data_IF_989947223702
#
_entry.id   IF_989947223702
#
_cell.length_a   1.000
_cell.length_b   1.000
_cell.length_c   1.000
_cell.angle_alpha   90.00
_cell.angle_beta   90.00
_cell.angle_gamma   90.00
#
_symmetry.space_group_name_H-M   'P 1'
#
loop_
_entity.id
_entity.type
_entity.pdbx_description
1 polymer ?
#
# COMPACT_ATOMS: atom_id res chain seq x y z
N UNK A 1 -6.10 20.13 26.08
CA UNK A 1 -6.08 20.30 24.70
C UNK A 1 -5.43 19.70 23.39
N UNK A 2 -4.95 18.62 23.96
CA UNK A 2 -4.15 17.66 22.90
C UNK A 2 -4.80 16.92 22.20
N UNK A 3 -5.20 15.87 23.22
CA UNK A 3 -6.39 14.42 22.69
C UNK A 3 -7.70 14.89 21.87
N UNK A 4 -7.94 16.42 22.50
CA UNK A 4 -9.31 16.59 20.96
C UNK A 4 -8.67 17.07 20.09
N UNK A 5 -7.64 17.83 19.33
CA UNK A 5 -7.33 18.05 18.69
C UNK A 5 -6.71 16.68 17.92
N UNK A 6 -6.12 15.65 18.53
CA UNK A 6 -6.32 14.48 17.87
C UNK A 6 -7.40 13.49 17.33
N UNK A 7 -7.93 13.57 18.42
CA UNK A 7 -9.15 13.12 18.12
C UNK A 7 -10.43 13.82 16.56
N UNK A 8 -10.26 15.01 16.78
CA UNK A 8 -11.10 16.07 15.81
C UNK A 8 -9.91 15.70 14.34
N UNK A 9 -9.02 15.79 14.00
CA UNK A 9 -7.53 15.50 12.90
C UNK A 9 -7.91 13.62 12.56
N UNK A 10 -8.08 13.11 13.55
CA UNK A 10 -8.41 11.32 13.17
C UNK A 10 -9.74 11.41 12.45
N UNK A 11 -10.67 12.08 12.87
CA UNK A 11 -12.48 12.37 12.48
C UNK A 11 -12.03 12.49 11.24
N UNK A 12 -11.41 13.91 11.13
CA UNK A 12 -11.34 14.34 9.66
C UNK A 12 -10.88 13.97 8.58
N UNK A 13 -9.42 12.70 8.77
CA UNK A 13 -9.00 12.05 8.01
C UNK A 13 -9.93 11.09 7.60
N UNK A 14 -10.77 10.17 8.50
CA UNK A 14 -11.94 8.91 8.64
C UNK A 14 -12.90 9.77 7.29
N UNK A 15 -13.54 10.97 7.53
CA UNK A 15 -14.72 11.48 7.13
C UNK A 15 -13.93 11.29 5.38
N UNK A 16 -13.41 12.40 5.28
CA UNK A 16 -12.46 13.02 3.87
C UNK A 16 -12.39 10.96 3.20
N UNK A 17 -11.10 10.08 3.85
CA UNK A 17 -11.05 8.93 3.15
C UNK A 17 -12.49 8.01 2.78
N UNK A 18 -13.21 8.45 3.60
CA UNK A 18 -14.98 7.87 3.15
C UNK A 18 -15.23 8.25 1.96
N UNK A 19 -15.46 9.92 2.43
CA UNK A 19 -15.54 10.60 1.16
C UNK A 19 -14.85 10.24 -0.10
N UNK A 20 -13.61 9.97 -0.14
CA UNK A 20 -13.21 9.96 -1.41
C UNK A 20 -13.25 8.42 -1.89
N UNK A 21 -13.33 7.31 -1.29
CA UNK A 21 -13.23 6.18 -1.32
C UNK A 21 -14.99 6.15 -1.82
N UNK A 22 -16.12 6.59 -1.18
CA UNK A 22 -17.60 6.64 -2.02
C UNK A 22 -17.84 7.05 -2.90
N UNK A 23 -17.20 8.41 -3.40
CA UNK A 23 -16.85 9.06 -4.61
C UNK A 23 -16.51 8.46 -5.73
N UNK A 24 -15.34 7.58 -5.77
CA UNK A 24 -14.73 6.29 -6.60
C UNK A 24 -15.89 5.09 -6.80
N UNK A 25 -16.19 4.95 -5.74
CA UNK A 25 -17.37 3.48 -5.91
C UNK A 25 -18.66 4.00 -6.77
N UNK A 26 -19.25 5.24 -6.80
CA UNK A 26 -19.86 5.91 -7.42
C UNK A 26 -19.50 5.63 -8.98
N UNK A 27 -18.68 6.40 -8.95
CA UNK A 27 -18.18 6.31 -10.57
C UNK A 27 -17.54 5.06 -10.95
N UNK A 28 -17.61 3.93 -9.92
CA UNK A 28 -17.41 2.86 -10.48
C UNK A 28 -15.81 2.05 -11.07
N UNK A 29 -15.29 3.32 -10.37
CA UNK A 29 -13.15 3.22 -10.28
C UNK A 29 -12.64 2.05 -10.18
N UNK A 30 -11.67 1.47 -10.38
CA UNK A 30 -11.13 0.51 -9.79
C UNK A 30 -10.46 0.58 -8.63
N UNK A 31 -10.66 -0.17 -7.29
CA UNK A 31 -10.04 -0.06 -6.25
C UNK A 31 -10.69 1.29 -5.58
N UNK A 32 -12.03 1.84 -5.30
CA UNK A 32 -12.67 2.89 -4.91
C UNK A 32 -12.02 2.90 -3.79
N UNK A 33 -12.03 2.36 -2.87
CA UNK A 33 -11.87 2.50 -1.13
C UNK A 33 -10.45 2.76 -1.14
N UNK A 34 -9.31 1.99 -2.03
CA UNK A 34 -7.88 2.30 -1.73
C UNK A 34 -7.23 3.63 -2.41
N UNK A 35 -8.16 4.16 -3.75
CA UNK A 35 -7.15 4.77 -4.58
C UNK A 35 -8.26 6.74 -4.38
N UNK A 36 -9.55 6.10 -3.88
CA UNK A 36 -10.19 7.49 -3.61
C UNK A 36 -9.79 7.80 -2.06
N UNK A 37 -9.70 7.19 -0.96
CA UNK A 37 -9.31 7.47 0.04
C UNK A 37 -7.89 8.14 -0.15
N UNK A 38 -6.96 7.48 -0.74
CA UNK A 38 -5.57 7.93 -0.57
C UNK A 38 -5.59 9.05 -1.25
N UNK A 39 -5.94 9.62 -2.79
CA UNK A 39 -6.08 10.49 -3.29
C UNK A 39 -7.24 11.86 -2.71
N UNK A 40 -8.12 11.96 -1.82
CA UNK A 40 -8.69 12.47 -1.14
C UNK A 40 -8.06 12.70 -0.12
N UNK A 41 -7.28 11.80 0.98
CA UNK A 41 -6.58 12.53 2.56
C UNK A 41 -4.94 13.20 2.13
N UNK A 42 -4.29 13.03 0.61
CA UNK A 42 -3.12 13.46 0.13
C UNK A 42 -3.58 14.64 0.12
N UNK A 43 -4.46 15.03 -1.25
CA UNK A 43 -5.31 16.51 -1.67
C UNK A 43 -5.56 17.28 -0.25
N UNK A 44 -6.32 16.76 0.77
CA UNK A 44 -6.57 17.30 1.99
C UNK A 44 -5.50 17.73 2.48
N UNK A 45 -4.13 17.01 2.67
CA UNK A 45 -3.07 17.42 3.79
C UNK A 45 -2.25 18.25 2.64
N UNK A 46 -2.32 17.93 1.43
CA UNK A 46 -1.40 19.52 0.63
C UNK A 46 -2.21 20.37 0.72
N UNK A 47 -3.62 20.48 1.01
CA UNK A 47 -4.17 22.03 1.67
C UNK A 47 -4.21 22.07 3.03
N UNK A 48 -3.23 21.64 3.88
CA UNK A 48 -3.10 21.96 5.11
C UNK A 48 -3.61 21.36 6.04
N UNK A 49 -4.73 20.66 5.80
CA UNK A 49 -5.42 19.33 6.70
C UNK A 49 -4.69 18.52 7.60
N UNK A 50 -4.81 19.11 8.82
CA UNK A 50 -4.37 18.35 9.82
C UNK A 50 -4.73 16.86 9.83
N UNK A 51 -4.39 16.21 8.88
CA UNK A 51 -4.50 14.87 9.22
C UNK A 51 -3.67 13.99 10.66
N UNK A 52 -4.12 12.90 11.33
CA UNK A 52 -3.65 12.05 12.28
C UNK A 52 -4.36 10.78 11.91
N UNK A 53 -3.26 9.75 12.32
CA UNK A 53 -3.88 8.33 12.65
C UNK A 53 -3.25 8.31 13.69
N UNK A 54 -3.79 7.32 14.57
CA UNK A 54 -2.68 6.71 16.00
C UNK A 54 -2.02 6.01 15.85
N UNK A 55 -1.11 5.79 15.86
CA UNK A 55 0.14 4.97 15.90
C UNK A 55 -0.33 3.62 16.13
N UNK A 56 -0.97 3.28 17.35
CA UNK A 56 -1.37 1.90 17.51
C UNK A 56 -2.80 1.66 17.10
N UNK A 57 -3.92 2.22 16.07
CA UNK A 57 -4.36 2.10 15.15
C UNK A 57 -4.25 1.34 13.68
N UNK A 58 -3.05 2.30 13.06
CA UNK A 58 -2.24 1.72 12.28
C UNK A 58 -1.61 0.31 12.43
N UNK A 59 -0.91 0.05 13.39
CA UNK A 59 -0.37 -1.37 13.91
C UNK A 59 -1.24 -2.05 13.93
N UNK A 60 -2.41 -2.21 14.56
CA UNK A 60 -3.49 -3.09 14.33
C UNK A 60 -4.01 -3.10 13.21
N UNK A 61 -4.28 -2.36 12.10
CA UNK A 61 -4.42 -2.54 10.46
C UNK A 61 -3.65 -2.73 10.19
N UNK A 62 -2.32 -2.99 10.14
CA UNK A 62 -1.03 -3.62 9.85
C UNK A 62 -1.25 -5.16 10.18
N UNK A 63 -1.18 -5.46 11.41
CA UNK A 63 -1.59 -6.73 11.46
C UNK A 63 -2.73 -7.70 11.27
N UNK A 64 -3.59 -6.91 11.16
CA UNK A 64 -5.40 -7.33 10.75
C UNK A 64 -4.47 -8.22 9.29
N UNK A 65 -4.34 -6.96 8.52
CA UNK A 65 -3.42 -7.30 6.85
C UNK A 65 -2.49 -8.43 6.70
N UNK A 66 -1.52 -8.15 7.49
CA UNK A 66 -0.74 -9.43 7.86
C UNK A 66 -1.14 -10.94 8.28
N UNK A 67 -2.48 -10.82 9.36
CA UNK A 67 -3.18 -12.17 9.24
C UNK A 67 -4.04 -12.69 7.96
N UNK A 68 -4.53 -11.80 7.44
CA UNK A 68 -5.24 -12.19 6.24
C UNK A 68 -4.09 -12.33 4.75
N UNK A 69 -3.23 -12.02 4.85
CA UNK A 69 -2.30 -12.44 3.55
C UNK A 69 -1.39 -13.38 4.33
N UNK A 70 -1.02 -14.20 5.14
CA UNK A 70 -0.78 -15.09 5.85
C UNK A 70 -1.36 -16.60 5.87
N UNK A 71 -2.48 -15.98 6.11
CA UNK A 71 -3.68 -16.97 6.07
C UNK A 71 -3.87 -17.99 4.91
N UNK A 72 -3.40 -17.15 3.54
CA UNK A 72 -3.44 -17.71 2.56
C UNK A 72 -2.02 -18.58 2.22
N UNK A 73 -1.29 -18.88 2.85
CA UNK A 73 -0.20 -19.63 2.79
C UNK A 73 -0.79 -21.35 3.28
N UNK A 74 -1.20 -21.31 2.39
CA UNK A 74 -1.70 -23.01 2.78
C UNK A 74 -0.47 -24.11 2.28
N UNK A 75 -0.32 -25.08 3.21
CA UNK A 75 0.17 -26.44 2.53
C UNK A 75 0.47 -26.77 1.25
N UNK A 76 -0.76 -26.35 0.28
CA UNK A 76 -0.40 -26.86 -0.65
C UNK A 76 0.07 -25.78 -1.48
N UNK A 77 0.05 -24.35 -1.46
CA UNK A 77 0.79 -23.26 -2.05
C UNK A 77 2.32 -23.83 -1.67
N UNK A 78 2.62 -24.10 -0.21
CA UNK A 78 4.47 -24.36 0.12
C UNK A 78 4.73 -25.65 -0.71
N UNK A 79 3.70 -27.02 -0.87
CA UNK A 79 3.82 -28.10 -1.68
C UNK A 79 4.43 -27.34 -3.34
N UNK A 80 3.98 -26.28 -3.76
CA UNK A 80 4.11 -25.78 -5.21
C UNK A 80 5.40 -24.34 -5.81
N UNK A 81 6.33 -24.45 -4.11
CA UNK A 81 7.29 -23.52 -4.33
C UNK A 81 8.07 -24.04 -5.62
N UNK A 82 8.27 -25.01 -5.80
CA UNK A 82 9.40 -25.73 -6.48
C UNK A 82 9.16 -25.24 -8.04
N UNK A 83 7.78 -24.83 -8.54
CA UNK A 83 6.88 -24.66 -9.87
C UNK A 83 7.37 -22.95 -9.90
N UNK A 84 7.55 -22.59 -8.84
CA UNK A 84 7.33 -20.90 -9.28
C UNK A 84 8.99 -20.70 -8.91
N UNK A 85 10.09 -21.74 -8.84
CA UNK A 85 11.56 -21.14 -8.65
C UNK A 85 11.92 -20.47 -9.78
N UNK A 86 11.48 -20.86 -10.97
CA UNK A 86 11.88 -19.89 -11.89
C UNK A 86 11.15 -18.91 -11.82
N UNK A 87 10.02 -18.67 -11.80
CA UNK A 87 9.48 -17.03 -11.65
C UNK A 87 10.16 -15.94 -10.90
N UNK A 88 10.74 -16.81 -9.42
CA UNK A 88 10.75 -16.04 -8.50
C UNK A 88 12.50 -15.95 -8.46
N UNK A 89 13.28 -16.53 -9.37
CA UNK A 89 14.44 -16.11 -9.62
C UNK A 89 14.60 -15.48 -10.93
N UNK A 90 13.84 -15.06 -12.35
CA UNK A 90 13.57 -13.88 -12.78
C UNK A 90 12.53 -12.74 -12.37
N UNK A 91 12.11 -12.72 -11.32
CA UNK A 91 11.81 -11.72 -10.74
C UNK A 91 13.20 -11.02 -9.90
N UNK A 92 13.70 -11.72 -8.95
CA UNK A 92 14.74 -11.40 -8.75
C UNK A 92 16.36 -10.64 -8.87
N UNK A 93 15.90 -11.14 -10.32
CA UNK A 93 17.05 -10.68 -11.56
C UNK A 93 16.26 -9.35 -11.88
N UNK A 94 14.94 -9.39 -12.55
CA UNK A 94 14.32 -8.36 -12.73
C UNK A 94 14.89 -6.76 -11.55
N UNK A 95 14.06 -7.08 -10.42
CA UNK A 95 14.64 -6.68 -9.56
C UNK A 95 15.66 -5.91 -9.09
N UNK A 96 17.05 -6.88 -9.32
CA UNK A 96 18.62 -6.24 -9.68
C UNK A 96 18.87 -5.22 -10.51
N UNK A 97 18.48 -6.05 -11.32
CA UNK A 97 18.29 -4.63 -12.84
C UNK A 97 17.84 -3.38 -12.68
N UNK A 98 17.06 -3.55 -12.38
CA UNK A 98 15.57 -2.80 -12.15
C UNK A 98 16.40 -1.67 -10.88
N UNK A 99 17.03 -2.22 -9.37
CA UNK A 99 17.99 -1.16 -9.03
C UNK A 99 19.20 -0.34 -9.44
N UNK A 100 19.90 -1.64 -10.20
CA UNK A 100 20.77 -0.62 -11.00
C UNK A 100 20.67 -0.18 -11.86
N UNK A 101 19.78 -0.15 -12.97
CA UNK A 101 19.55 0.98 -14.28
C UNK A 101 18.77 1.91 -12.77
N UNK A 102 17.94 2.11 -12.18
CA UNK A 102 17.44 3.14 -10.97
C UNK A 102 18.38 4.43 -10.36
N UNK A 103 19.42 2.89 -10.03
CA UNK A 103 20.78 3.89 -9.21
C UNK A 103 21.53 4.87 -9.92
N UNK A 104 21.88 4.23 -11.32
CA UNK A 104 22.32 5.02 -12.43
C UNK A 104 21.63 6.15 -12.75
N UNK A 105 20.53 6.11 -13.11
CA UNK A 105 19.51 7.17 -13.45
C UNK A 105 19.47 8.30 -12.32
N UNK A 106 19.22 7.79 -11.30
CA UNK A 106 19.26 8.95 -10.25
C UNK A 106 20.47 9.82 -9.91
N UNK A 107 21.63 8.62 -10.01
CA UNK A 107 23.10 9.71 -9.81
C UNK A 107 23.37 10.50 -11.26
N UNK A 108 22.83 9.98 -12.35
CA UNK A 108 23.52 10.87 -13.24
C UNK A 108 22.31 12.04 -13.60
N UNK A 109 21.09 11.77 -13.28
CA UNK A 109 20.32 12.64 -13.84
C UNK A 109 20.28 13.50 -13.52
N UNK A 110 19.36 12.89 -11.51
CA UNK A 110 19.16 14.04 -10.65
C UNK A 110 20.29 14.07 -9.38
N UNK A 111 21.69 13.67 -9.79
CA UNK A 111 22.88 13.94 -9.46
C UNK A 111 22.64 13.60 -7.86
N UNK A 112 21.61 12.60 -7.59
CA UNK A 112 21.46 12.56 -5.94
C UNK A 112 22.71 11.68 -5.78
N UNK A 113 23.33 11.62 -4.32
CA UNK A 113 24.47 10.89 -3.63
C UNK A 113 24.28 9.50 -3.75
N UNK A 114 25.44 8.60 -3.44
CA UNK A 114 24.91 6.90 -3.62
C UNK A 114 24.33 6.43 -2.70
N UNK A 115 23.91 7.09 -1.25
CA UNK A 115 23.10 6.25 -0.79
C UNK A 115 21.73 6.65 -1.10
N UNK A 116 20.95 8.07 -0.86
CA UNK A 116 19.80 8.43 -1.41
C UNK A 116 19.28 7.48 -2.77
N UNK A 117 20.32 7.21 -3.66
CA UNK A 117 19.90 7.13 -5.00
C UNK A 117 19.79 5.53 -5.40
N UNK A 118 20.40 4.81 -3.94
CA UNK A 118 20.30 3.32 -3.81
C UNK A 118 19.40 2.97 -3.21
N UNK A 119 18.86 3.92 -1.84
CA UNK A 119 17.63 3.62 -1.23
C UNK A 119 16.54 4.10 -2.14
N UNK A 120 16.55 5.17 -2.55
CA UNK A 120 15.53 5.56 -3.46
C UNK A 120 15.27 4.42 -4.68
N UNK A 121 15.99 4.34 -5.42
CA UNK A 121 15.82 3.12 -6.30
C UNK A 121 15.36 1.74 -5.86
N UNK A 122 15.91 0.89 -5.11
CA UNK A 122 15.21 -0.36 -4.31
C UNK A 122 14.01 0.03 -3.60
N UNK A 123 13.32 -1.05 -4.50
CA UNK A 123 11.99 -1.59 -3.74
C UNK A 123 12.08 -2.14 -2.57
N UNK A 124 11.23 -1.42 -1.59
CA UNK A 124 11.04 -1.58 -0.37
C UNK A 124 10.20 -1.44 0.61
N UNK A 125 10.20 -1.38 1.69
CA UNK A 125 8.99 -0.54 2.28
C UNK A 125 9.36 0.53 2.80
N UNK A 126 8.55 1.93 2.45
CA UNK A 126 8.98 2.60 2.51
C UNK A 126 9.72 3.62 3.69
N UNK A 127 9.11 2.85 5.49
CA UNK A 127 9.60 3.42 6.66
C UNK A 127 11.38 2.41 6.86
N UNK A 128 11.31 1.69 6.25
CA UNK A 128 12.35 0.96 6.37
C UNK A 128 13.76 1.39 5.30
N UNK A 129 13.35 1.47 4.47
CA UNK A 129 14.26 2.33 3.25
C UNK A 129 14.75 3.42 3.74
N UNK A 130 13.67 4.40 4.25
CA UNK A 130 13.74 5.60 4.71
C UNK A 130 14.76 5.71 6.24
N UNK A 131 14.43 4.67 6.88
CA UNK A 131 15.37 4.54 8.02
C UNK A 131 16.59 3.96 8.20
N UNK A 132 16.62 3.26 7.18
CA UNK A 132 18.41 2.81 7.08
C UNK A 132 18.96 3.56 6.33
N UNK A 133 18.65 4.17 5.49
CA UNK A 133 18.82 5.44 4.06
C UNK A 133 19.14 6.51 5.10
N UNK A 134 18.41 6.66 5.53
CA UNK A 134 18.77 7.92 6.33
C UNK A 134 20.14 8.01 7.41
N UNK A 135 20.47 6.51 7.80
CA UNK A 135 21.41 6.24 8.66
C UNK A 135 22.56 6.09 8.34
N UNK A 136 22.91 5.61 6.55
CA UNK A 136 24.07 5.88 6.22
C UNK A 136 24.23 6.89 4.99
N UNK A 137 23.50 8.33 5.50
CA UNK A 137 23.31 9.70 5.13
C UNK A 137 22.70 10.19 3.93
N UNK A 138 21.95 8.94 3.74
CA UNK A 138 20.67 9.86 2.55
C UNK A 138 19.77 10.43 2.54
N UNK A 139 19.84 11.20 2.04
CA UNK A 139 18.10 13.06 2.46
C UNK A 139 16.75 11.81 2.30
N UNK A 140 16.54 11.98 3.79
CA UNK A 140 15.51 11.47 4.02
C UNK A 140 14.05 11.96 3.63
N UNK A 141 14.06 13.42 3.01
CA UNK A 141 13.33 13.88 2.36
C UNK A 141 12.85 13.72 0.90
N UNK A 142 13.67 13.02 0.12
CA UNK A 142 14.19 12.89 -1.35
C UNK A 142 13.81 11.46 -1.38
N UNK A 143 14.35 10.41 -0.36
CA UNK A 143 13.86 8.84 -0.43
C UNK A 143 12.13 8.71 0.06
N UNK A 144 12.03 9.44 0.66
CA UNK A 144 10.17 9.24 1.52
C UNK A 144 9.64 9.95 0.07
N UNK A 145 9.61 10.66 -0.91
CA UNK A 145 8.66 11.63 -1.72
C UNK A 145 9.18 10.63 -2.89
N UNK A 146 9.94 10.30 -2.77
CA UNK A 146 9.85 8.69 -4.64
C UNK A 146 9.59 7.66 -4.26
N UNK A 147 9.33 7.20 -2.66
CA UNK A 147 8.59 6.30 -2.54
C UNK A 147 7.55 6.22 -2.39
N UNK A 148 6.63 7.61 -2.12
CA UNK A 148 5.30 7.87 -1.72
C UNK A 148 4.72 8.25 -3.19
N UNK A 149 5.74 8.94 -4.38
CA UNK A 149 5.47 8.94 -5.31
C UNK A 149 5.29 7.30 -6.54
N UNK A 150 6.28 6.48 -6.40
CA UNK A 150 5.97 5.54 -6.94
C UNK A 150 5.20 4.40 -6.93
N UNK A 151 5.14 4.61 -5.38
CA UNK A 151 3.47 3.69 -4.61
C UNK A 151 2.09 4.11 -5.17
N UNK A 152 2.40 6.02 -5.61
CA UNK A 152 1.00 6.57 -5.38
C UNK A 152 0.63 5.90 -7.23
N UNK A 153 1.64 6.47 -7.87
CA UNK A 153 1.68 6.09 -9.64
C UNK A 153 1.45 4.41 -9.45
N UNK A 154 2.35 3.66 -9.11
CA UNK A 154 1.92 2.27 -9.51
C UNK A 154 -0.07 1.97 -9.14
N UNK A 155 0.00 2.42 -7.88
CA UNK A 155 -1.27 2.05 -7.61
C UNK A 155 -2.74 2.67 -8.50
N UNK A 156 -2.04 4.03 -8.81
CA UNK A 156 -2.95 4.49 -9.87
C UNK A 156 -3.35 4.22 -11.15
N UNK A 157 -2.13 4.00 -11.41
CA UNK A 157 -2.27 3.71 -12.96
C UNK A 157 -2.15 2.23 -13.70
N UNK A 158 -1.77 1.20 -12.58
CA UNK A 158 -1.99 -0.16 -13.00
C UNK A 158 -3.46 -0.59 -13.26
N UNK A 159 -4.48 -0.26 -12.11
CA UNK A 159 -5.86 -0.46 -12.28
C UNK A 159 -6.76 0.03 -12.95
N UNK A 160 -5.99 1.30 -13.40
CA UNK A 160 -6.29 2.24 -14.19
C UNK A 160 -6.27 1.39 -16.32
N UNK A 161 -4.85 1.00 -16.08
CA UNK A 161 -4.34 0.69 -17.31
C UNK A 161 -5.05 -1.10 -17.09
N UNK A 162 -5.51 -2.03 -16.43
CA UNK A 162 -6.24 -3.17 -16.82
C UNK A 162 -7.70 -2.61 -17.12
N UNK A 163 -8.39 -1.82 -16.30
CA UNK A 163 -10.00 -1.20 -16.77
C UNK A 163 -10.03 -1.07 -17.92
N UNK A 164 -9.05 0.10 -18.70
CA UNK A 164 -8.89 0.50 -19.79
C UNK A 164 -8.36 -0.89 -21.17
N UNK A 165 -7.89 -1.51 -20.46
CA UNK A 165 -7.43 -3.07 -21.55
C UNK A 165 -8.67 -3.84 -21.46
N UNK A 166 -9.94 -3.65 -20.54
CA UNK A 166 -11.49 -4.52 -20.59
C UNK A 166 -10.52 -6.00 -19.75
N UNK A 167 -9.53 -5.78 -19.22
CA UNK A 167 -9.34 -7.23 -18.27
C UNK A 167 -9.33 -7.05 -16.58
N UNK A 168 -10.01 -5.88 -16.43
CA UNK A 168 -10.88 -5.95 -15.31
C UNK A 168 -12.35 -5.11 -15.50
N UNK A 169 -13.02 -5.78 -14.53
CA UNK A 169 -14.67 -5.74 -14.92
C UNK A 169 -15.03 -5.27 -13.49
N UNK A 170 -15.48 -3.71 -13.49
CA UNK A 170 -16.01 -3.82 -12.08
C UNK A 170 -17.13 -4.46 -11.06
N UNK A 171 -17.64 -4.79 -12.38
CA UNK A 171 -19.03 -5.32 -12.02
C UNK A 171 -19.07 -7.09 -11.44
N UNK A 172 -18.01 -7.47 -11.52
CA UNK A 172 -17.05 -8.80 -11.52
C UNK A 172 -16.33 -8.64 -9.68
N UNK A 173 -16.76 -7.61 -9.47
CA UNK A 173 -15.90 -7.70 -7.57
C UNK A 173 -16.92 -8.83 -7.03
N UNK A 174 -16.21 -10.14 -6.95
CA UNK A 174 -16.58 -11.19 -6.17
C UNK A 174 -16.90 -10.72 -4.65
N UNK A 175 -17.53 -10.71 -4.39
CA UNK A 175 -17.84 -10.53 -2.41
C UNK A 175 -16.61 -11.46 -2.11
N UNK A 176 -15.46 -11.20 -1.73
CA UNK A 176 -14.36 -11.76 -0.92
C UNK A 176 -15.15 -12.11 0.31
N UNK A 177 -15.59 -13.34 0.24
CA UNK A 177 -16.52 -14.25 1.29
C UNK A 177 -17.38 -14.05 1.50
N UNK A 178 -18.37 -14.33 2.28
CA UNK A 178 -19.56 -14.29 2.77
C UNK A 178 -19.40 -12.99 3.48
N UNK A 179 -20.29 -11.99 3.17
CA UNK A 179 -20.59 -10.45 4.05
C UNK A 179 -20.24 -10.66 5.85
N UNK A 180 -20.05 -9.93 6.39
CA UNK A 180 -19.46 -9.96 7.80
C UNK A 180 -21.44 -9.98 8.54
N UNK A 181 -22.01 -9.36 7.68
CA UNK A 181 -23.74 -9.55 7.94
C UNK A 181 -23.95 -11.40 7.89
N UNK A 182 -23.37 -11.81 7.02
CA UNK A 182 -23.62 -12.93 6.43
C UNK A 182 -23.27 -14.38 7.43
N UNK A 183 -22.08 -13.76 8.42
CA UNK A 183 -21.98 -15.01 9.17
C UNK A 183 -22.61 -15.10 10.60
N UNK A 184 -22.98 -16.01 10.21
CA UNK A 184 -24.15 -16.89 11.66
C UNK A 184 -23.53 -17.13 12.97
N UNK A 185 -24.25 -16.78 14.01
CA UNK A 185 -23.48 -17.06 14.98
C UNK A 185 -22.93 -17.89 15.46
N UNK A 186 -22.91 -19.20 15.51
CA UNK A 186 -21.97 -20.51 15.20
C UNK A 186 -21.26 -20.39 14.70
N UNK A 187 -20.68 -19.26 13.49
CA UNK A 187 -19.63 -19.25 13.29
C UNK A 187 -18.55 -18.18 13.32
N UNK A 188 -19.30 -17.62 14.16
CA UNK A 188 -18.29 -16.70 15.13
C UNK A 188 -17.73 -17.17 16.41
N UNK A 189 -18.58 -18.22 16.69
CA UNK A 189 -18.17 -19.38 18.07
C UNK A 189 -17.59 -19.91 17.65
N UNK A 190 -16.50 -20.71 16.62
CA UNK A 190 -15.88 -21.80 15.92
C UNK A 190 -14.77 -20.74 15.80
N UNK A 191 -14.50 -19.50 15.46
CA UNK A 191 -13.80 -18.43 15.09
C UNK A 191 -13.22 -17.48 16.82
N UNK A 192 -13.49 -18.13 17.30
CA UNK A 192 -13.51 -17.71 18.88
C UNK A 192 -12.38 -18.62 19.73
N UNK A 193 -13.00 -20.36 19.05
CA UNK A 193 -12.40 -21.47 19.61
C UNK A 193 -11.15 -21.81 19.18
N UNK A 194 -10.56 -20.95 18.68
CA UNK A 194 -9.31 -21.30 17.98
C UNK A 194 -8.33 -20.22 18.34
#
# INVERSE_FOLDING_TARGET
ADRKAGVLSFALALVIGVAGGALFDQLRLPLPWLIGSMLFTTVAAMAGVPLHVPKPLRNAMVMILGIMLGSGFTPAIVGRLGEWTVSLGSLAAYLAVATVVGVQYLRRTARLDPATSYFTATPGGLNEMVMVGTQMGGDTRTMALAHALRVMLVVIIIPFAFQSLGLYDPARRGTLGPGLLSLSLPDVARLSAC
#
